data_IF_744830509399
#
_entry.id   IF_744830509399
#
_cell.length_a   1.000
_cell.length_b   1.000
_cell.length_c   1.000
_cell.angle_alpha   90.00
_cell.angle_beta   90.00
_cell.angle_gamma   90.00
#
_symmetry.space_group_name_H-M   'P 1'
#
loop_
_entity.id
_entity.type
_entity.pdbx_description
1 polymer ?
#
# COMPACT_ATOMS: atom_id res chain seq x y z
N UNK A 1 -10.41 18.43 4.88
CA UNK A 1 -10.81 17.41 6.37
C UNK A 1 -9.38 17.53 7.13
N UNK A 2 -9.64 17.43 8.04
CA UNK A 2 -8.38 17.55 9.10
C UNK A 2 -8.04 16.20 9.60
N UNK A 3 -7.34 15.10 9.45
CA UNK A 3 -7.02 13.87 9.63
C UNK A 3 -6.21 14.26 11.23
N UNK A 4 -6.86 14.05 12.31
CA UNK A 4 -6.54 14.34 13.34
C UNK A 4 -5.07 13.63 13.73
N UNK A 5 -4.16 13.66 13.37
CA UNK A 5 -2.64 13.46 13.98
C UNK A 5 -2.63 13.56 15.74
N UNK A 6 -3.43 12.36 16.16
CA UNK A 6 -3.18 12.09 17.34
C UNK A 6 -1.29 11.87 18.07
N UNK A 7 -0.84 12.63 18.60
CA UNK A 7 0.71 12.25 18.62
C UNK A 7 0.88 10.67 18.76
N UNK A 8 1.74 10.15 18.85
CA UNK A 8 2.05 8.59 19.02
C UNK A 8 2.27 8.28 20.60
N UNK A 9 1.75 7.61 21.42
CA UNK A 9 2.53 7.67 22.56
C UNK A 9 3.48 6.54 22.82
N UNK A 10 3.48 5.74 21.86
CA UNK A 10 4.39 5.08 21.24
C UNK A 10 6.29 5.23 21.24
N UNK A 11 6.81 4.98 21.66
CA UNK A 11 8.52 5.09 21.23
C UNK A 11 8.79 5.18 20.17
N UNK A 12 9.69 5.73 19.82
CA UNK A 12 10.11 5.76 18.49
C UNK A 12 12.01 5.12 18.37
N UNK A 13 12.18 4.21 17.77
CA UNK A 13 13.99 3.59 17.91
C UNK A 13 14.05 3.99 16.04
N UNK A 14 14.83 4.27 16.51
CA UNK A 14 16.05 4.95 15.34
C UNK A 14 17.55 4.20 15.26
N UNK A 15 17.34 3.86 14.09
CA UNK A 15 18.32 2.84 14.04
C UNK A 15 18.84 3.04 11.93
N UNK A 16 20.05 4.32 12.42
CA UNK A 16 20.66 4.35 10.70
C UNK A 16 21.80 3.21 10.13
N UNK A 17 20.89 3.52 9.07
CA UNK A 17 21.48 2.18 8.24
C UNK A 17 22.59 2.74 7.01
N UNK A 18 22.25 3.67 6.51
CA UNK A 18 23.23 4.54 5.64
C UNK A 18 24.30 5.28 6.02
N UNK A 19 24.77 6.03 5.01
CA UNK A 19 26.00 7.09 5.32
C UNK A 19 25.52 8.21 3.63
N UNK A 20 25.98 9.21 4.17
CA UNK A 20 25.63 10.21 3.14
C UNK A 20 26.82 10.18 2.27
N UNK A 21 26.94 10.18 1.33
CA UNK A 21 28.18 10.24 -0.15
C UNK A 21 28.62 11.69 -0.39
N UNK A 22 29.60 11.65 -0.84
CA UNK A 22 30.44 13.15 -1.61
C UNK A 22 29.15 14.34 -2.46
N UNK A 23 28.07 13.75 -3.06
CA UNK A 23 26.94 13.66 -3.89
C UNK A 23 26.19 14.43 -2.64
N UNK A 24 26.32 14.39 -1.61
CA UNK A 24 25.05 14.62 -0.03
C UNK A 24 23.47 13.18 -0.88
N UNK A 25 24.51 11.97 -1.24
CA UNK A 25 23.14 10.89 -1.24
C UNK A 25 23.13 10.01 -0.15
N UNK A 26 21.89 9.51 -0.06
CA UNK A 26 22.15 8.14 1.38
C UNK A 26 22.59 7.29 0.40
N UNK A 27 23.82 6.41 0.74
CA UNK A 27 24.34 5.28 0.12
C UNK A 27 24.37 3.98 1.26
N UNK A 28 24.90 3.08 1.10
CA UNK A 28 25.24 2.18 1.70
C UNK A 28 26.96 2.33 1.75
N UNK A 29 27.33 2.01 3.03
CA UNK A 29 28.88 1.64 3.56
C UNK A 29 29.93 0.53 1.81
N UNK A 30 30.77 1.15 1.55
CA UNK A 30 31.21 0.40 0.62
C UNK A 30 32.16 -0.69 0.93
N UNK A 31 31.80 -1.42 1.86
CA UNK A 31 32.74 -2.12 2.57
C UNK A 31 32.17 -3.11 3.43
N UNK A 32 30.63 -2.92 3.12
CA UNK A 32 29.32 -4.05 3.56
C UNK A 32 28.11 -4.21 2.59
N UNK A 33 28.12 -5.45 2.60
CA UNK A 33 26.48 -6.11 1.60
C UNK A 33 25.56 -5.37 2.30
N UNK A 34 24.50 -5.10 1.24
CA UNK A 34 23.32 -4.62 1.96
C UNK A 34 22.47 -5.50 3.03
N UNK A 35 22.21 -6.54 2.31
CA UNK A 35 21.88 -7.48 2.86
C UNK A 35 22.24 -7.88 4.33
N UNK A 36 23.52 -7.96 4.78
CA UNK A 36 24.19 -8.71 6.03
C UNK A 36 23.68 -6.88 6.60
N UNK A 37 24.17 -5.71 6.52
CA UNK A 37 23.82 -4.73 7.26
C UNK A 37 22.43 -4.13 7.73
N UNK A 38 21.44 -4.87 7.05
CA UNK A 38 19.72 -4.82 7.08
C UNK A 38 19.58 -6.09 8.28
N UNK A 39 20.22 -7.05 7.84
CA UNK A 39 19.58 -8.17 9.41
C UNK A 39 20.63 -7.86 10.18
N UNK A 40 21.53 -7.39 10.06
CA UNK A 40 22.50 -7.08 11.84
C UNK A 40 21.60 -5.92 12.46
N UNK A 41 21.13 -5.36 11.58
CA UNK A 41 20.48 -3.84 12.23
C UNK A 41 18.90 -4.44 12.63
N UNK A 42 18.62 -5.66 11.92
CA UNK A 42 16.90 -6.03 12.05
C UNK A 42 17.18 -6.54 13.40
N UNK A 43 18.19 -7.22 13.53
CA UNK A 43 18.31 -8.58 14.48
C UNK A 43 18.67 -7.85 15.95
N UNK A 44 19.57 -6.55 15.96
CA UNK A 44 19.70 -5.60 17.01
C UNK A 44 18.37 -4.92 17.51
N UNK A 45 16.85 -4.77 16.99
CA UNK A 45 16.04 -4.17 17.09
C UNK A 45 15.12 -4.80 17.71
N UNK A 46 15.42 -6.18 17.09
CA UNK A 46 14.63 -7.49 17.93
C UNK A 46 15.27 -8.03 18.81
N UNK A 47 16.43 -7.70 19.50
CA UNK A 47 16.72 -8.88 20.53
C UNK A 47 17.51 -7.96 21.58
N UNK A 48 17.34 -6.71 21.13
CA UNK A 48 17.85 -5.49 22.93
C UNK A 48 16.85 -5.94 23.19
N UNK A 49 16.36 -5.59 24.31
CA UNK A 49 15.70 -5.44 25.61
C UNK A 49 14.81 -3.87 25.28
N UNK A 50 15.76 -3.12 24.82
CA UNK A 50 15.35 -1.40 24.35
C UNK A 50 14.05 -1.44 23.49
N UNK A 51 14.34 -2.42 22.26
CA UNK A 51 13.56 -2.15 21.40
C UNK A 51 12.95 -3.60 21.13
N UNK A 52 13.14 -5.28 21.88
CA UNK A 52 12.28 -6.21 21.33
C UNK A 52 10.96 -5.92 21.28
N UNK A 53 9.89 -5.51 21.62
CA UNK A 53 8.60 -4.48 21.84
C UNK A 53 7.99 -4.17 20.37
N UNK A 54 9.14 -3.80 19.17
CA UNK A 54 8.48 -3.51 17.85
C UNK A 54 7.90 -4.60 17.43
N UNK A 55 6.42 -3.78 16.95
CA UNK A 55 5.71 -4.52 15.75
C UNK A 55 6.01 -4.14 15.05
N UNK A 56 6.57 -3.02 14.20
CA UNK A 56 6.41 -1.98 12.77
C UNK A 56 8.00 -1.66 12.72
N UNK A 57 8.43 -1.94 11.61
CA UNK A 57 9.59 -1.46 11.29
C UNK A 57 9.16 -0.49 10.13
N UNK A 58 9.38 0.57 10.11
CA UNK A 58 9.63 1.77 8.45
C UNK A 58 11.24 1.65 7.88
N UNK A 59 10.95 0.95 6.28
CA UNK A 59 11.54 1.02 5.77
C UNK A 59 11.65 1.87 4.22
N UNK A 60 11.60 2.98 4.25
CA UNK A 60 12.06 3.47 3.04
C UNK A 60 12.55 3.29 1.94
N UNK A 61 13.24 2.62 1.48
CA UNK A 61 14.40 2.37 0.74
C UNK A 61 14.19 1.88 -0.45
N UNK A 62 14.43 2.20 -1.64
CA UNK A 62 14.31 1.51 -2.84
C UNK A 62 15.84 1.35 -3.71
N UNK A 63 15.99 0.30 -4.33
CA UNK A 63 17.20 0.61 -5.22
C UNK A 63 16.67 1.01 -6.52
N UNK A 64 17.25 1.87 -7.02
CA UNK A 64 17.11 2.13 -8.62
C UNK A 64 17.50 1.79 -9.45
N UNK A 65 18.58 0.90 -9.33
CA UNK A 65 19.47 -0.50 -10.15
C UNK A 65 18.73 -1.77 -10.05
N UNK A 66 17.63 -2.02 -9.34
CA UNK A 66 17.38 -3.22 -9.52
C UNK A 66 15.47 -2.87 -9.27
N UNK A 67 15.52 -3.12 -10.45
CA UNK A 67 13.88 -3.02 -11.03
C UNK A 67 13.24 -4.57 -10.45
N UNK A 68 11.73 -4.55 -9.93
CA UNK A 68 11.22 -6.10 -10.06
C UNK A 68 10.88 -6.40 -11.40
N UNK A 69 10.97 -7.81 -11.89
CA UNK A 69 10.77 -8.17 -13.30
C UNK A 69 10.08 -9.47 -12.60
N UNK A 70 10.79 -10.15 -12.07
CA UNK A 70 10.39 -11.87 -12.15
C UNK A 70 10.90 -12.32 -10.92
N UNK A 71 12.27 -12.01 -10.61
CA UNK A 71 12.79 -12.35 -9.33
C UNK A 71 12.57 -11.98 -8.23
N UNK A 72 12.68 -12.57 -6.72
CA UNK A 72 12.82 -12.12 -5.68
C UNK A 72 14.29 -11.39 -5.39
N UNK A 73 14.30 -10.31 -5.14
CA UNK A 73 15.84 -9.72 -4.73
C UNK A 73 16.43 -10.74 -3.31
N UNK A 74 17.77 -10.58 -3.09
CA UNK A 74 17.85 -11.20 -1.77
C UNK A 74 17.30 -10.21 -0.61
N UNK A 75 17.22 -9.03 -0.97
CA UNK A 75 16.79 -7.92 0.24
C UNK A 75 15.44 -8.08 0.66
N UNK A 76 14.35 -8.57 -0.30
CA UNK A 76 12.95 -9.04 0.25
C UNK A 76 13.03 -10.43 0.55
N UNK A 77 14.07 -11.27 -0.26
CA UNK A 77 14.11 -12.87 0.74
C UNK A 77 14.29 -12.34 2.24
N UNK A 78 14.92 -11.60 2.46
CA UNK A 78 15.44 -11.18 4.06
C UNK A 78 14.40 -10.45 4.41
N UNK A 79 14.09 -9.39 4.28
CA UNK A 79 12.47 -9.07 4.89
C UNK A 79 11.53 -9.74 5.06
N UNK A 80 11.31 -10.87 3.63
CA UNK A 80 10.56 -12.03 4.42
C UNK A 80 10.45 -13.04 5.41
N UNK A 81 11.66 -13.21 5.20
CA UNK A 81 12.46 -14.36 6.24
C UNK A 81 12.44 -13.63 7.78
N UNK A 82 12.76 -12.54 8.16
CA UNK A 82 12.68 -11.74 9.03
C UNK A 82 10.97 -11.57 9.92
N UNK A 83 10.36 -11.31 8.52
CA UNK A 83 9.02 -10.86 8.88
C UNK A 83 8.16 -11.75 9.77
N UNK A 84 8.59 -13.03 9.07
CA UNK A 84 8.19 -14.56 9.38
C UNK A 84 9.07 -14.84 10.61
N UNK A 85 9.96 -14.87 10.82
CA UNK A 85 10.95 -15.21 12.31
C UNK A 85 10.58 -14.41 13.10
N UNK A 86 10.39 -12.98 13.34
CA UNK A 86 10.31 -11.68 14.14
C UNK A 86 8.95 -11.58 14.46
N UNK A 87 8.52 -12.05 13.55
CA UNK A 87 6.82 -11.59 13.85
C UNK A 87 6.29 -9.83 13.89
N UNK A 88 7.49 -9.60 13.17
CA UNK A 88 7.06 -8.14 12.74
C UNK A 88 7.07 -7.42 11.48
N UNK A 89 6.11 -6.64 11.11
CA UNK A 89 5.80 -5.93 10.07
C UNK A 89 6.61 -4.90 9.38
N UNK A 90 7.40 -4.89 8.44
CA UNK A 90 8.22 -4.34 7.28
C UNK A 90 6.91 -3.15 6.62
N UNK A 91 6.92 -2.34 7.06
CA UNK A 91 6.40 -1.46 5.55
C UNK A 91 7.44 -0.70 4.91
N UNK A 92 7.12 -1.18 3.80
CA UNK A 92 8.46 -0.92 2.68
C UNK A 92 7.88 0.45 1.92
N UNK A 93 8.36 1.21 1.44
CA UNK A 93 8.17 2.08 -0.18
C UNK A 93 8.25 1.43 -1.52
N UNK A 94 7.49 1.71 -2.34
CA UNK A 94 6.94 0.63 -3.58
C UNK A 94 8.22 1.56 -4.69
N UNK A 95 8.58 2.14 -4.34
CA UNK A 95 9.89 3.10 -5.65
C UNK A 95 9.66 4.24 -5.88
N UNK A 96 10.48 5.18 -6.28
CA UNK A 96 10.05 6.35 -7.21
C UNK A 96 10.76 6.72 -8.24
N UNK A 97 10.60 6.78 -9.43
CA UNK A 97 11.13 6.50 -10.89
C UNK A 97 11.33 8.03 -11.27
N UNK A 98 12.53 8.29 -11.94
CA UNK A 98 12.77 9.59 -12.29
C UNK A 98 11.61 9.77 -13.70
N UNK A 99 11.48 11.08 -13.46
CA UNK A 99 9.58 11.59 -14.14
C UNK A 99 10.41 12.83 -15.57
N UNK A 100 11.07 12.10 -16.34
CA UNK A 100 10.56 12.79 -17.35
C UNK A 100 9.35 12.26 -18.31
N UNK A 101 8.20 13.02 -18.42
CA UNK A 101 7.29 12.14 -19.41
C UNK A 101 7.33 12.57 -20.87
N UNK A 102 7.66 11.66 -21.91
CA UNK A 102 7.87 12.37 -23.17
C UNK A 102 6.46 12.04 -23.85
N UNK A 103 6.04 13.62 -23.83
CA UNK A 103 4.35 13.59 -23.96
C UNK A 103 4.15 13.47 -25.85
N UNK A 104 3.50 12.55 -26.85
CA UNK A 104 3.54 12.15 -27.95
C UNK A 104 2.77 14.25 -28.06
N UNK A 105 3.79 14.73 -29.10
CA UNK A 105 3.39 16.02 -29.60
C UNK A 105 3.78 17.65 -28.91
N UNK A 106 3.21 18.84 -29.22
CA UNK A 106 4.07 19.85 -29.10
C UNK A 106 3.65 20.53 -27.56
N UNK A 107 3.96 20.82 -26.64
CA UNK A 107 3.69 21.24 -25.37
C UNK A 107 2.69 22.45 -26.03
N UNK A 108 2.51 23.37 -26.68
CA UNK A 108 1.49 24.34 -26.73
C UNK A 108 0.48 23.28 -27.06
N UNK A 109 0.40 22.44 -27.70
CA UNK A 109 -1.15 20.87 -28.34
C UNK A 109 -1.32 20.89 -26.61
N UNK A 110 -0.33 20.07 -25.97
CA UNK A 110 -0.63 19.80 -24.79
C UNK A 110 -1.27 21.14 -23.88
N UNK A 111 -0.48 22.11 -23.10
CA UNK A 111 -1.31 22.88 -22.45
C UNK A 111 -2.41 23.71 -23.08
N UNK A 112 -3.25 23.57 -24.24
CA UNK A 112 -4.42 23.97 -24.46
C UNK A 112 -5.23 22.90 -24.05
N UNK A 113 -5.23 21.70 -24.16
CA UNK A 113 -6.12 20.48 -23.42
C UNK A 113 -6.34 21.00 -22.28
N UNK A 114 -7.61 20.25 -21.95
CA UNK A 114 -8.53 20.51 -20.49
C UNK A 114 -7.80 19.42 -19.70
N UNK A 115 -7.74 19.64 -18.44
CA UNK A 115 -6.98 19.14 -17.28
C UNK A 115 -7.17 17.49 -17.50
N UNK A 116 -8.31 17.44 -17.65
CA UNK A 116 -9.12 15.87 -17.62
C UNK A 116 -8.04 15.06 -19.06
N UNK A 117 -8.10 15.80 -20.24
CA UNK A 117 -7.16 15.14 -20.70
C UNK A 117 -5.56 15.19 -20.56
N UNK A 118 -5.07 15.83 -20.46
CA UNK A 118 -3.72 15.80 -20.06
C UNK A 118 -3.12 14.25 -19.35
N UNK A 119 -4.08 14.42 -18.20
CA UNK A 119 -3.97 13.43 -17.09
C UNK A 119 -3.98 12.01 -17.91
N UNK A 120 -5.14 12.26 -18.97
CA UNK A 120 -5.62 11.16 -19.60
C UNK A 120 -4.50 10.53 -20.22
N UNK A 121 -3.66 11.59 -20.96
CA UNK A 121 -2.19 11.62 -21.70
C UNK A 121 -0.98 10.73 -20.90
N UNK A 122 -0.67 11.77 -19.76
CA UNK A 122 0.03 11.65 -18.69
C UNK A 122 -0.23 9.96 -18.46
N UNK A 123 -0.94 9.32 -17.76
CA UNK A 123 -1.51 8.57 -17.32
C UNK A 123 -1.35 6.68 -18.52
N UNK A 124 -1.77 6.97 -19.60
CA UNK A 124 -1.39 6.16 -20.82
C UNK A 124 -0.18 6.41 -21.23
N UNK A 125 0.51 7.07 -21.07
CA UNK A 125 2.37 7.19 -21.19
C UNK A 125 2.79 6.44 -20.43
N UNK A 126 2.16 6.76 -18.52
CA UNK A 126 2.98 5.82 -17.56
C UNK A 126 2.99 4.38 -17.95
N UNK A 127 1.33 4.32 -18.32
CA UNK A 127 1.33 2.64 -18.12
C UNK A 127 1.23 2.00 -19.62
N UNK A 128 1.83 2.77 -20.68
CA UNK A 128 2.54 2.29 -21.48
C UNK A 128 4.23 1.67 -21.28
N UNK A 129 4.88 2.55 -20.49
CA UNK A 129 6.60 2.51 -19.89
C UNK A 129 6.71 1.94 -18.83
N UNK A 130 5.58 0.87 -18.25
CA UNK A 130 5.39 0.56 -16.95
C UNK A 130 6.27 -0.60 -16.39
N UNK A 131 7.15 -1.27 -18.07
CA UNK A 131 8.11 -2.53 -17.52
C UNK A 131 9.15 -1.18 -16.79
N UNK A 132 9.52 -0.52 -17.32
CA UNK A 132 10.92 0.75 -16.81
C UNK A 132 10.48 1.15 -15.47
N UNK A 133 8.99 1.45 -14.65
CA UNK A 133 8.68 1.44 -13.36
C UNK A 133 7.92 0.84 -12.76
N UNK A 134 8.85 -0.55 -12.42
CA UNK A 134 8.04 -1.45 -11.94
C UNK A 134 8.88 -1.29 -10.03
N UNK A 135 8.29 -1.96 -9.58
CA UNK A 135 8.83 -1.72 -8.09
C UNK A 135 10.21 -2.23 -8.10
N UNK A 136 10.84 -0.86 -7.33
CA UNK A 136 12.23 -1.41 -6.47
C UNK A 136 12.60 -1.79 -5.12
N UNK A 137 13.43 -2.92 -5.86
CA UNK A 137 13.75 -3.92 -4.52
C UNK A 137 14.02 -2.75 -3.17
N UNK A 138 13.69 -3.66 -2.08
CA UNK A 138 12.98 -4.55 -1.82
C UNK A 138 11.50 -5.07 -1.64
N UNK A 139 10.86 -3.78 -2.58
CA UNK A 139 9.44 -3.68 -2.32
C UNK A 139 8.24 -4.79 -2.70
N UNK A 140 8.97 -5.78 -3.36
CA UNK A 140 8.07 -7.00 -4.21
C UNK A 140 8.31 -8.19 -2.96
N UNK A 141 9.09 -7.72 -1.36
CA UNK A 141 8.64 -8.51 -0.40
C UNK A 141 7.21 -9.22 -0.03
N UNK A 142 6.28 -10.30 0.00
CA UNK A 142 5.16 -11.22 0.18
C UNK A 142 4.61 -10.73 1.58
N UNK A 143 5.68 -10.40 2.66
CA UNK A 143 5.40 -10.64 4.23
C UNK A 143 5.13 -8.90 4.04
N UNK A 144 6.15 -8.04 3.47
CA UNK A 144 6.31 -6.76 3.62
C UNK A 144 4.58 -6.49 3.30
N UNK A 145 4.00 -4.83 4.06
CA UNK A 145 3.29 -4.41 3.08
C UNK A 145 3.89 -2.91 2.53
N UNK A 146 3.83 -3.24 1.00
CA UNK A 146 4.35 -1.85 0.18
C UNK A 146 3.32 -1.16 0.16
N UNK A 147 4.08 0.19 0.09
CA UNK A 147 3.33 1.46 0.12
C UNK A 147 3.73 2.58 -1.12
N UNK A 148 2.68 2.65 -2.06
CA UNK A 148 2.28 3.20 -3.39
C UNK A 148 2.17 4.73 -2.96
N UNK A 149 2.63 5.86 -3.58
CA UNK A 149 2.29 7.21 -3.38
C UNK A 149 0.60 7.99 -4.43
N UNK A 150 0.33 8.75 -3.91
CA UNK A 150 -0.80 9.46 -3.97
C UNK A 150 -0.48 11.23 -4.15
N UNK A 151 -0.59 11.61 -5.31
CA UNK A 151 -0.04 13.13 -5.46
C UNK A 151 -1.24 14.07 -4.51
N UNK A 152 -0.77 13.87 -2.84
CA UNK A 152 -1.62 14.49 -2.09
C UNK A 152 -0.82 14.71 -0.75
N UNK A 153 -0.58 15.84 0.01
CA UNK A 153 0.15 16.64 0.86
C UNK A 153 -1.27 16.89 1.65
N UNK A 154 -0.58 17.94 2.72
CA UNK A 154 -1.56 18.70 3.81
C UNK A 154 -1.36 20.34 3.06
N UNK A 155 -0.29 20.21 2.30
CA UNK A 155 0.05 21.81 1.64
C UNK A 155 -1.19 22.62 1.26
N UNK A 156 -1.31 24.13 1.60
CA UNK A 156 -1.93 24.91 0.71
C UNK A 156 -1.90 24.88 -0.75
N UNK A 157 -3.00 24.74 -1.60
CA UNK A 157 -2.72 24.97 -3.03
C UNK A 157 -1.57 26.00 -3.91
N UNK A 158 -0.73 25.78 -4.61
CA UNK A 158 0.60 26.50 -4.50
C UNK A 158 0.06 26.98 -6.04
N UNK A 159 0.47 27.83 -6.70
CA UNK A 159 0.50 28.24 -7.72
C UNK A 159 1.96 29.05 -8.07
N UNK A 160 2.49 28.41 -9.04
CA UNK A 160 4.05 28.90 -9.13
C UNK A 160 4.56 29.36 -10.29
N UNK A 161 5.21 30.17 -11.19
CA UNK A 161 5.11 31.23 -12.28
C UNK A 161 6.16 29.77 -12.69
N UNK A 162 6.02 29.61 -13.99
CA UNK A 162 7.31 28.92 -14.55
C UNK A 162 7.08 27.03 -14.17
N UNK A 163 5.74 27.00 -13.50
CA UNK A 163 5.34 25.35 -12.91
C UNK A 163 3.78 24.89 -13.12
N UNK A 164 3.70 23.67 -14.02
CA UNK A 164 2.28 23.18 -13.87
C UNK A 164 2.15 22.20 -13.62
N UNK A 165 0.73 22.39 -12.95
CA UNK A 165 0.20 21.25 -12.45
C UNK A 165 -1.07 20.43 -12.90
N UNK A 166 -0.78 19.24 -14.00
CA UNK A 166 -1.82 18.57 -14.57
C UNK A 166 -2.55 17.75 -13.71
N UNK A 167 -2.03 17.04 -12.73
CA UNK A 167 -2.20 15.69 -12.01
C UNK A 167 -3.48 16.57 -10.87
N UNK A 168 -4.71 15.73 -10.43
CA UNK A 168 -5.44 16.73 -9.58
C UNK A 168 -5.21 15.51 -8.27
N UNK A 169 -5.28 16.04 -7.36
CA UNK A 169 -5.25 15.73 -5.89
C UNK A 169 -5.81 14.22 -5.83
N UNK A 170 -5.00 13.83 -4.97
CA UNK A 170 -5.34 12.19 -4.56
C UNK A 170 -5.30 11.04 -5.77
N UNK A 171 -5.04 11.78 -7.13
CA UNK A 171 -4.23 10.80 -8.15
C UNK A 171 -3.18 10.08 -8.07
N UNK A 172 -3.02 9.01 -8.01
CA UNK A 172 -1.62 8.13 -8.02
C UNK A 172 0.06 9.20 -8.33
N UNK A 173 0.65 9.21 -7.81
CA UNK A 173 1.66 10.06 -7.59
C UNK A 173 2.69 9.67 -9.32
N UNK A 174 2.99 10.48 -10.15
CA UNK A 174 3.68 9.77 -11.33
C UNK A 174 5.28 9.25 -11.54
N UNK A 175 5.56 9.77 -10.06
CA UNK A 175 7.02 9.28 -9.82
C UNK A 175 6.85 7.31 -9.22
N UNK A 176 5.85 7.21 -8.32
CA UNK A 176 5.38 5.98 -7.87
C UNK A 176 5.39 4.91 -8.62
N UNK A 177 6.29 4.07 -8.42
CA UNK A 177 6.25 2.45 -9.27
C UNK A 177 5.02 1.76 -9.31
N UNK A 178 4.89 1.12 -10.50
CA UNK A 178 3.90 0.66 -10.88
C UNK A 178 4.18 -0.94 -10.81
N UNK A 179 3.04 -1.65 -9.89
CA UNK A 179 3.14 -3.32 -9.64
C UNK A 179 2.98 -4.11 -10.84
N UNK A 180 2.90 -5.36 -10.45
CA UNK A 180 2.63 -5.95 -9.36
C UNK A 180 3.95 -6.74 -8.73
N UNK A 181 3.63 -7.73 -8.16
CA UNK A 181 4.36 -8.25 -7.41
C UNK A 181 4.45 -9.74 -7.63
N UNK A 182 5.38 -10.51 -6.93
CA UNK A 182 5.67 -11.67 -7.06
C UNK A 182 4.73 -12.73 -7.19
N UNK A 183 4.59 -13.76 -8.45
CA UNK A 183 3.54 -14.61 -8.80
C UNK A 183 2.34 -13.59 -9.29
N UNK A 184 2.23 -12.54 -10.00
CA UNK A 184 1.26 -11.65 -10.31
C UNK A 184 0.34 -11.26 -9.14
N UNK A 185 1.10 -11.42 -7.18
CA UNK A 185 0.38 -10.61 -6.44
C UNK A 185 -0.10 -8.88 -6.78
N UNK A 186 -0.89 -9.13 -5.60
CA UNK A 186 -1.24 -7.32 -6.22
C UNK A 186 -0.22 -6.77 -4.99
N UNK A 187 0.59 -5.60 -5.78
CA UNK A 187 1.75 -5.01 -5.39
C UNK A 187 1.86 -3.56 -5.98
N UNK A 188 1.42 -2.13 -5.60
CA UNK A 188 1.53 -1.98 -4.07
C UNK A 188 0.70 -2.48 -3.16
N UNK A 189 0.48 -2.64 -1.99
CA UNK A 189 -0.45 -3.61 -1.16
C UNK A 189 -1.39 -2.26 -0.74
N UNK A 190 -1.40 -0.87 -0.59
CA UNK A 190 -1.82 0.28 -0.55
C UNK A 190 -1.14 1.25 -0.98
N UNK A 191 -2.08 2.69 -1.38
CA UNK A 191 -1.34 3.81 -1.78
C UNK A 191 -1.43 4.95 -0.33
N UNK A 192 -0.78 5.90 -0.02
CA UNK A 192 -1.22 7.03 0.83
C UNK A 192 -0.40 8.30 -0.32
N UNK A 193 -0.94 9.26 0.72
CA UNK A 193 -0.41 10.80 0.63
C UNK A 193 1.00 10.96 0.27
N UNK A 194 2.18 11.18 -0.90
CA UNK A 194 3.55 11.09 -1.18
C UNK A 194 3.81 12.55 -1.36
N UNK A 195 3.07 13.56 -0.87
CA UNK A 195 3.27 14.60 -1.49
C UNK A 195 3.05 15.12 -3.04
N UNK A 196 2.42 16.38 -3.36
CA UNK A 196 2.11 16.84 -4.52
C UNK A 196 3.46 17.33 -5.53
N UNK A 197 3.52 17.26 -6.88
CA UNK A 197 4.66 17.64 -7.16
C UNK A 197 4.04 18.36 -8.24
N UNK A 198 5.30 19.79 -9.31
CA UNK A 198 4.87 20.17 -10.20
C UNK A 198 5.95 19.87 -11.21
N UNK A 199 5.37 20.46 -12.15
CA UNK A 199 6.11 19.84 -13.27
C UNK A 199 6.88 21.38 -13.80
N UNK A 200 8.32 21.47 -14.80
CA UNK A 200 8.88 22.88 -14.84
C UNK A 200 7.72 22.96 -16.28
N UNK A 201 7.16 24.31 -16.59
CA UNK A 201 6.78 24.68 -17.65
C UNK A 201 8.51 24.26 -18.78
N UNK A 202 7.16 24.25 -19.99
CA UNK A 202 8.50 24.72 -21.95
C UNK A 202 8.03 25.71 -22.06
N UNK A 203 9.06 26.44 -22.20
CA UNK A 203 9.28 27.96 -22.75
C UNK A 203 8.91 28.26 -24.22
N UNK A 204 9.43 26.94 -24.98
CA UNK A 204 9.12 26.82 -26.76
C UNK A 204 7.69 25.70 -27.00
N UNK A 205 6.40 26.54 -26.93
CA UNK A 205 5.46 25.96 -27.30
C UNK A 205 5.77 24.99 -28.56
N UNK A 206 6.47 25.14 -29.63
CA UNK A 206 6.87 24.34 -30.64
C UNK A 206 7.33 22.77 -30.41
N UNK A 207 8.41 23.03 -29.25
CA UNK A 207 9.12 22.06 -28.37
C UNK A 207 7.85 20.29 -28.27
N UNK A 208 9.03 19.47 -28.93
CA UNK A 208 8.10 18.05 -27.80
C UNK A 208 7.95 18.06 -26.88
N UNK A 209 6.79 17.90 -26.07
CA UNK A 209 6.08 18.19 -24.97
C UNK A 209 6.84 17.02 -23.98
N UNK A 210 8.59 17.18 -23.07
CA UNK A 210 8.98 16.64 -22.02
C UNK A 210 8.63 17.12 -20.97
N UNK A 211 7.84 16.99 -20.02
CA UNK A 211 7.84 17.03 -18.74
C UNK A 211 8.71 16.87 -18.27
N UNK A 212 8.93 17.85 -17.02
CA UNK A 212 10.35 17.96 -16.14
C UNK A 212 9.62 17.63 -14.52
N UNK A 213 9.88 17.01 -13.68
CA UNK A 213 9.43 17.36 -12.37
C UNK A 213 10.37 17.88 -11.58
N UNK A 214 10.16 19.32 -10.90
CA UNK A 214 10.27 20.76 -10.28
C UNK A 214 11.20 19.74 -9.21
N UNK A 215 12.38 20.18 -8.94
CA UNK A 215 12.78 19.82 -7.63
C UNK A 215 13.22 20.58 -6.27
N UNK A 216 11.96 22.09 -6.61
CA UNK A 216 11.80 23.01 -5.48
C UNK A 216 11.94 22.01 -4.29
N UNK A 217 12.27 22.25 -2.97
CA UNK A 217 11.57 21.43 -2.01
C UNK A 217 11.38 22.82 -1.05
N UNK A 218 11.99 23.88 -1.03
CA UNK A 218 12.27 25.02 0.60
C UNK A 218 10.68 25.39 0.31
N UNK A 219 10.02 25.09 -0.71
CA UNK A 219 8.67 25.86 -0.39
C UNK A 219 7.31 24.91 -0.84
N UNK A 220 6.53 24.95 -0.41
CA UNK A 220 4.98 23.63 -1.17
C UNK A 220 5.15 23.83 -2.55
N UNK A 221 4.53 23.07 -3.41
CA UNK A 221 3.93 21.64 -2.67
C UNK A 221 4.54 20.80 -2.47
N UNK A 222 4.05 19.80 -1.42
CA UNK A 222 4.61 18.64 -0.84
C UNK A 222 4.34 18.15 0.71
N UNK A 223 4.88 17.01 0.76
CA UNK A 223 5.00 16.63 2.28
C UNK A 223 5.87 17.51 3.35
N UNK A 224 5.38 18.77 4.23
CA UNK A 224 6.12 19.19 4.96
C UNK A 224 7.10 18.10 5.77
N UNK A 225 8.25 18.10 6.31
CA UNK A 225 9.34 17.53 7.18
C UNK A 225 10.07 18.63 7.36
N UNK A 226 10.83 18.22 8.90
CA UNK A 226 11.92 18.78 9.03
C UNK A 226 13.18 18.73 8.48
N UNK A 227 13.80 20.10 8.41
CA UNK A 227 15.29 19.61 7.06
C UNK A 227 16.48 19.63 8.07
N UNK A 228 17.23 18.12 7.81
CA UNK A 228 17.94 17.70 8.56
C UNK A 228 19.23 18.49 9.29
N UNK A 229 19.61 19.64 8.33
CA UNK A 229 21.26 20.23 7.79
C UNK A 229 20.47 21.54 8.78
N UNK A 230 19.23 22.08 9.30
CA UNK A 230 18.91 23.02 9.89
C UNK A 230 17.60 22.15 10.67
N UNK A 231 17.70 22.02 12.34
CA UNK A 231 16.41 21.28 12.75
C UNK A 231 15.36 22.68 12.84
N UNK A 232 15.60 24.06 12.57
CA UNK A 232 14.46 25.31 13.20
C UNK A 232 14.30 25.27 11.51
N UNK A 233 14.34 24.65 10.44
CA UNK A 233 13.95 25.12 8.91
C UNK A 233 13.02 23.58 8.78
N UNK A 234 12.36 23.91 7.57
CA UNK A 234 11.31 23.02 7.03
C UNK A 234 11.75 22.41 5.92
N UNK A 235 11.89 21.44 4.92
CA UNK A 235 11.61 21.05 3.74
C UNK A 235 10.04 20.20 2.85
N UNK A 236 9.58 20.39 1.50
CA UNK A 236 8.79 19.71 0.95
C UNK A 236 9.16 18.87 -0.15
N UNK A 237 9.42 17.50 0.84
CA UNK A 237 9.77 16.38 0.05
C UNK A 237 8.06 15.81 -0.62
N UNK A 238 8.60 14.63 -1.43
CA UNK A 238 7.75 13.73 -2.37
C UNK A 238 8.64 12.41 -2.87
N UNK A 239 7.91 12.00 -2.66
CA UNK A 239 8.10 10.32 -2.53
C UNK A 239 7.28 9.09 -1.82
N UNK A 240 7.06 8.06 -2.43
CA UNK A 240 6.52 6.73 -2.14
C UNK A 240 7.39 6.15 -0.23
N UNK A 241 8.71 6.97 -0.18
CA UNK A 241 8.97 7.48 1.35
C UNK A 241 8.34 7.83 2.29
N UNK A 242 7.88 9.10 2.12
CA UNK A 242 6.64 10.19 2.59
C UNK A 242 5.10 9.26 2.90
N UNK A 243 4.87 8.27 2.09
CA UNK A 243 3.51 7.45 1.97
C UNK A 243 3.65 6.38 3.02
N UNK A 244 5.02 6.36 2.98
CA UNK A 244 5.49 4.79 3.64
C UNK A 244 5.43 5.04 5.01
N UNK A 245 6.14 6.43 5.30
CA UNK A 245 6.07 6.51 6.90
C UNK A 245 4.98 7.30 7.64
N UNK A 246 3.68 7.54 7.04
CA UNK A 246 2.30 7.94 7.16
C UNK A 246 1.99 6.86 6.96
N UNK A 247 2.08 5.64 6.57
CA UNK A 247 1.15 4.34 7.01
C UNK A 247 1.91 3.70 8.15
N UNK A 248 3.11 3.88 8.33
CA UNK A 248 3.89 3.52 9.54
C UNK A 248 3.20 3.77 10.91
N UNK A 249 2.81 5.58 10.78
CA UNK A 249 2.28 6.00 11.69
C UNK A 249 1.07 5.46 12.15
N UNK A 250 -0.09 5.52 10.95
CA UNK A 250 -1.59 5.00 10.83
C UNK A 250 -1.66 2.92 11.66
N UNK A 251 -0.23 2.58 11.06
CA UNK A 251 0.17 1.05 11.64
C UNK A 251 0.37 1.01 13.17
N UNK A 252 1.40 2.43 13.41
CA UNK A 252 1.39 2.45 15.09
C UNK A 252 0.47 2.95 15.87
N UNK A 253 -0.74 3.89 15.33
CA UNK A 253 -1.91 4.13 15.77
C UNK A 253 -3.12 3.12 16.14
N UNK A 254 -2.80 1.83 15.21
CA UNK A 254 -3.94 0.39 15.16
C UNK A 254 -3.38 -0.63 16.43
N UNK A 255 -1.88 -0.22 16.54
CA UNK A 255 -1.57 -1.40 17.47
C UNK A 255 -1.86 -0.84 18.84
N UNK A 256 -2.12 1.12 19.42
CA UNK A 256 -2.64 0.94 20.39
C UNK A 256 -4.42 0.71 20.40
N UNK A 257 -5.19 1.10 19.54
CA UNK A 257 -6.54 0.26 19.18
C UNK A 257 -6.71 -0.72 19.56
N UNK A 258 -5.85 -1.78 18.98
CA UNK A 258 -6.21 -3.12 18.99
C UNK A 258 -5.83 -3.45 20.17
N UNK A 259 -5.14 -2.96 21.30
CA UNK A 259 -4.58 -3.34 22.78
C UNK A 259 -5.70 -2.58 23.36
N UNK A 260 -6.41 -1.85 23.53
CA UNK A 260 -7.51 -1.27 23.93
C UNK A 260 -9.06 -1.99 23.39
N UNK A 261 -9.18 -2.51 22.59
CA UNK A 261 -10.27 -3.75 22.45
C UNK A 261 -10.71 -4.68 23.26
N UNK A 262 -11.54 -4.44 24.48
CA UNK A 262 -11.83 -5.09 25.26
C UNK A 262 -12.25 -6.54 24.59
N UNK A 263 -12.00 -7.77 25.29
CA UNK A 263 -12.59 -9.34 24.97
C UNK A 263 -11.44 -9.62 24.06
N UNK A 264 -10.30 -8.75 23.44
CA UNK A 264 -9.80 -9.28 21.71
C UNK A 264 -8.75 -9.75 22.54
N UNK A 265 -8.26 -10.57 23.26
CA UNK A 265 -6.88 -11.73 23.22
C UNK A 265 -5.95 -11.84 22.06
N UNK A 266 -5.78 -11.31 22.06
CA UNK A 266 -4.89 -10.73 20.30
C UNK A 266 -3.69 -11.65 21.00
N UNK A 267 -3.01 -12.64 20.81
CA UNK A 267 -1.61 -13.17 20.94
C UNK A 267 -0.30 -11.81 20.57
N UNK A 268 0.66 -11.27 21.61
CA UNK A 268 1.32 -10.44 20.85
C UNK A 268 2.30 -10.87 19.60
N UNK A 269 2.75 -12.03 19.25
CA UNK A 269 3.34 -12.60 18.33
C UNK A 269 2.38 -12.38 16.76
N UNK A 270 0.82 -12.09 17.28
CA UNK A 270 0.18 -11.84 15.53
C UNK A 270 0.05 -10.02 15.79
N UNK A 271 0.05 -9.55 16.69
CA UNK A 271 0.06 -7.88 16.50
C UNK A 271 0.26 -7.24 15.33
N UNK A 272 1.17 -7.81 14.81
CA UNK A 272 1.83 -7.51 12.93
C UNK A 272 0.72 -7.74 12.03
N UNK A 273 0.72 -8.98 12.18
CA UNK A 273 -0.36 -9.78 11.15
C UNK A 273 -1.86 -9.23 11.50
N UNK A 274 -2.11 -8.46 12.44
CA UNK A 274 -3.56 -8.12 13.06
C UNK A 274 -3.08 -6.27 11.74
N UNK A 275 -2.68 -5.79 12.48
CA UNK A 275 -2.12 -4.13 11.68
C UNK A 275 -1.95 -4.50 10.46
N UNK A 276 -1.45 -5.16 9.79
CA UNK A 276 -1.88 -5.49 8.28
C UNK A 276 -2.96 -5.69 7.77
N UNK A 277 -3.60 -6.65 8.21
CA UNK A 277 -4.64 -6.83 7.80
C UNK A 277 -5.49 -5.56 8.47
N UNK A 278 -5.64 -5.01 9.24
CA UNK A 278 -6.82 -3.96 9.76
C UNK A 278 -6.18 -2.65 8.28
N UNK A 279 -4.95 -2.42 8.15
CA UNK A 279 -4.42 -1.01 7.41
C UNK A 279 -5.25 -1.35 5.94
N UNK A 280 -5.41 -3.07 5.55
CA UNK A 280 -5.85 -3.27 4.29
C UNK A 280 -7.25 -3.39 4.19
N UNK A 281 -7.92 -3.49 5.23
CA UNK A 281 -9.51 -3.64 5.65
C UNK A 281 -9.94 -2.35 5.61
N UNK A 282 -9.57 -1.66 5.79
CA UNK A 282 -9.80 -0.01 5.60
C UNK A 282 -9.75 0.49 4.12
N UNK A 283 -8.79 -0.02 3.28
CA UNK A 283 -8.55 0.17 2.37
C UNK A 283 -10.12 0.13 0.79
N UNK A 284 -9.87 0.84 -0.23
CA UNK A 284 -11.18 0.67 -1.29
C UNK A 284 -10.62 1.64 -2.32
N UNK A 285 -11.47 1.26 -3.70
CA UNK A 285 -10.60 2.26 -4.88
C UNK A 285 -11.42 3.38 -4.84
N UNK A 286 -12.23 3.07 -5.20
CA UNK A 286 -13.56 4.29 -4.70
C UNK A 286 -13.20 5.56 -5.88
N UNK A 287 -13.26 7.09 -5.66
CA UNK A 287 -13.11 7.86 -6.48
C UNK A 287 -11.82 7.75 -7.81
N UNK A 288 -11.00 7.25 -6.30
CA UNK A 288 -9.48 7.40 -7.42
C UNK A 288 -9.45 6.20 -8.43
N UNK A 289 -10.11 4.70 -7.88
CA UNK A 289 -10.17 4.03 -9.52
C UNK A 289 -10.96 4.01 -10.35
N UNK A 290 -11.85 4.88 -10.17
CA UNK A 290 -12.84 5.42 -11.11
C UNK A 290 -12.16 6.55 -12.06
N UNK A 291 -11.51 7.27 -11.46
CA UNK A 291 -10.93 8.57 -12.24
C UNK A 291 -9.31 7.68 -13.05
N UNK A 292 -8.84 6.65 -11.98
CA UNK A 292 -7.75 6.54 -12.97
C UNK A 292 -7.98 5.21 -14.32
N UNK A 293 -9.61 4.72 -14.21
CA UNK A 293 -9.78 3.76 -15.11
C UNK A 293 -10.42 4.94 -16.31
N UNK A 294 -10.70 5.85 -16.05
CA UNK A 294 -11.21 6.50 -17.16
C UNK A 294 -9.84 7.37 -18.01
N UNK A 295 -8.90 7.73 -17.32
CA UNK A 295 -7.85 7.65 -17.46
C UNK A 295 -7.16 6.58 -19.04
N UNK A 296 -7.08 5.44 -18.48
CA UNK A 296 -6.52 4.04 -19.28
C UNK A 296 -7.24 3.95 -19.65
N UNK A 297 -8.70 3.69 -19.82
CA UNK A 297 -9.66 3.14 -20.99
C UNK A 297 -10.00 2.08 -21.17
N UNK A 298 -9.07 1.06 -19.80
CA UNK A 298 -9.35 -0.29 -19.70
C UNK A 298 -10.53 -1.18 -18.84
N UNK A 299 -11.07 -2.16 -19.84
CA UNK A 299 -12.78 -2.87 -19.36
C UNK A 299 -11.97 -3.90 -18.86
N UNK A 300 -12.99 -5.01 -18.25
CA UNK A 300 -13.03 -6.18 -17.19
C UNK A 300 -11.94 -6.75 -17.27
N UNK A 301 -11.23 -7.60 -17.01
CA UNK A 301 -10.17 -8.13 -16.32
C UNK A 301 -8.97 -7.52 -16.35
N UNK A 302 -8.75 -6.49 -17.26
CA UNK A 302 -7.57 -5.65 -17.92
C UNK A 302 -8.10 -4.45 -16.52
N UNK A 303 -9.16 -4.03 -16.86
CA UNK A 303 -9.18 -2.78 -15.80
C UNK A 303 -8.83 -3.06 -14.17
N UNK A 304 -9.31 -4.37 -13.54
CA UNK A 304 -9.07 -4.72 -12.21
C UNK A 304 -7.32 -4.86 -12.18
N UNK A 305 -6.82 -5.03 -13.23
CA UNK A 305 -5.13 -5.62 -12.94
C UNK A 305 -4.80 -4.16 -13.32
N UNK A 306 -4.99 -3.31 -14.22
CA UNK A 306 -4.25 -1.99 -14.16
C UNK A 306 -4.30 -0.90 -13.03
N UNK A 307 -5.84 -0.74 -12.48
CA UNK A 307 -6.33 -0.60 -11.35
C UNK A 307 -5.00 -0.91 -9.94
N UNK A 308 -5.50 -2.44 -9.94
CA UNK A 308 -4.36 -2.80 -9.09
C UNK A 308 -2.91 -2.56 -8.63
N UNK A 309 -2.24 -2.34 -9.91
CA UNK A 309 -1.20 -2.75 -10.32
C UNK A 309 -0.50 -1.29 -9.92
N UNK A 310 -1.28 0.07 -10.09
CA UNK A 310 -1.27 1.88 -9.68
C UNK A 310 -1.30 1.88 -8.48
N UNK A 311 -2.53 1.23 -7.74
CA UNK A 311 -2.78 1.75 -6.73
C UNK A 311 -3.50 0.45 -4.50
N UNK A 312 -2.95 -0.80 -5.59
CA UNK A 312 -3.25 -1.94 -4.67
C UNK A 312 -4.52 -2.03 -4.39
N UNK A 313 -4.97 -2.30 -3.29
CA UNK A 313 -6.09 -2.79 -2.82
C UNK A 313 -6.61 -1.02 -2.34
N UNK A 314 -5.62 0.11 -2.51
CA UNK A 314 -6.31 1.60 -2.67
C UNK A 314 -5.86 2.40 -1.54
N UNK A 315 -6.68 3.58 -1.37
CA UNK A 315 -6.22 4.31 0.45
C UNK A 315 -6.74 3.83 1.66
N UNK A 316 -5.68 3.94 2.94
CA UNK A 316 -6.85 3.28 4.33
C UNK A 316 -7.80 4.36 4.54
N UNK A 317 -8.58 4.01 4.84
CA UNK A 317 -9.46 4.59 5.56
C UNK A 317 -9.36 3.99 7.19
N UNK A 318 -9.18 4.45 8.19
CA UNK A 318 -8.61 4.18 9.44
C UNK A 318 -9.90 4.33 10.18
N UNK A 319 -10.66 5.66 10.18
CA UNK A 319 -12.25 5.63 10.72
C UNK A 319 -13.21 4.78 10.55
N UNK A 320 -12.80 3.91 9.42
CA UNK A 320 -13.64 2.18 8.57
C UNK A 320 -13.15 1.56 9.38
N UNK A 321 -11.97 1.13 9.70
CA UNK A 321 -11.86 0.06 10.19
C UNK A 321 -12.14 0.08 11.95
N UNK A 322 -11.91 1.25 12.98
CA UNK A 322 -12.04 1.73 14.45
C UNK A 322 -13.23 1.47 15.12
N UNK A 323 -14.10 2.43 13.88
CA UNK A 323 -15.61 2.72 14.72
C UNK A 323 -16.40 1.62 14.16
N UNK A 324 -17.09 1.07 15.12
CA UNK A 324 -18.95 0.07 14.76
C UNK A 324 -19.69 1.11 14.83
N UNK A 325 -20.25 1.61 13.80
CA UNK A 325 -21.92 2.43 14.04
C UNK A 325 -23.35 1.75 14.16
N UNK A 326 -24.12 2.07 14.16
CA UNK A 326 -25.65 1.34 13.72
C UNK A 326 -25.87 0.33 12.62
N UNK A 327 -24.80 1.33 11.38
CA UNK A 327 -24.95 0.53 10.18
C UNK A 327 -23.64 0.15 9.69
N UNK A 328 -22.52 -0.40 11.12
CA UNK A 328 -21.10 -0.63 10.09
C UNK A 328 -21.09 -1.51 11.46
N UNK A 329 -20.46 -2.82 11.11
CA UNK A 329 -19.42 -3.36 12.87
C UNK A 329 -18.09 -3.77 12.16
N UNK A 330 -16.98 -3.90 12.28
CA UNK A 330 -15.81 -4.47 12.27
C UNK A 330 -15.47 -5.55 13.67
N UNK A 331 -15.62 -6.95 13.03
CA UNK A 331 -15.24 -7.72 13.43
C UNK A 331 -13.64 -8.79 13.09
N UNK A 332 -13.37 -9.34 14.32
CA UNK A 332 -11.57 -9.38 13.94
C UNK A 332 -11.50 -10.82 14.55
N UNK A 333 -11.44 -11.78 13.75
CA UNK A 333 -11.08 -12.90 14.28
C UNK A 333 -9.22 -13.22 14.19
N UNK A 334 -8.77 -14.47 14.86
CA UNK A 334 -7.26 -14.64 14.71
C UNK A 334 -7.91 -15.94 15.01
N UNK A 335 -6.21 -17.04 14.64
CA UNK A 335 -5.96 -18.49 15.23
C UNK A 335 -4.71 -18.68 14.06
N UNK A 336 -4.41 -19.88 14.40
CA UNK A 336 -3.53 -20.76 14.22
C UNK A 336 -3.83 -21.86 12.58
N UNK A 337 -3.77 -22.00 11.65
CA UNK A 337 -4.27 -23.64 11.15
C UNK A 337 -2.77 -23.15 10.21
N UNK A 338 -2.83 -24.97 10.27
CA UNK A 338 -2.20 -26.04 9.59
C UNK A 338 -2.62 -26.29 7.94
N UNK A 339 -1.53 -26.79 7.03
CA UNK A 339 -1.56 -27.33 5.85
C UNK A 339 -2.65 -28.23 6.34
N UNK A 340 -3.13 -28.26 4.83
CA UNK A 340 -4.79 -29.05 4.54
C UNK A 340 -5.96 -29.13 5.83
N UNK A 341 -6.02 -27.82 6.13
CA UNK A 341 -7.10 -27.56 7.38
C UNK A 341 -7.98 -26.43 6.82
N UNK A 342 -8.75 -26.67 7.62
CA UNK A 342 -9.94 -24.94 7.43
C UNK A 342 -10.35 -25.23 8.85
N UNK A 343 -10.61 -23.71 8.67
CA UNK A 343 -11.12 -22.87 10.07
C UNK A 343 -12.35 -22.18 9.88
N UNK A 344 -13.09 -22.37 10.39
CA UNK A 344 -14.68 -21.76 10.36
C UNK A 344 -14.93 -20.60 11.19
N UNK A 345 -14.86 -19.53 10.47
CA UNK A 345 -15.26 -18.18 11.55
C UNK A 345 -16.78 -17.90 11.30
N UNK A 346 -17.29 -18.26 12.46
CA UNK A 346 -18.76 -17.82 12.58
C UNK A 346 -19.47 -17.11 12.77
N UNK A 347 -19.94 -15.69 12.32
CA UNK A 347 -20.09 -14.27 12.59
C UNK A 347 -21.77 -14.20 13.00
N UNK A 348 -22.45 -13.54 13.66
CA UNK A 348 -24.05 -13.44 13.39
C UNK A 348 -24.40 -11.95 12.70
N UNK A 349 -25.40 -12.59 12.12
CA UNK A 349 -25.87 -11.78 10.96
C UNK A 349 -26.67 -10.31 11.71
N UNK A 350 -26.04 -9.02 11.49
CA UNK A 350 -26.98 -7.87 12.15
C UNK A 350 -27.99 -8.18 11.49
N UNK A 351 -29.23 -7.92 12.87
CA UNK A 351 -30.38 -7.26 12.68
C UNK A 351 -31.18 -6.58 11.91
N UNK A 352 -30.18 -5.37 11.60
CA UNK A 352 -30.29 -4.13 10.72
C UNK A 352 -30.60 -4.44 9.59
N UNK A 353 -29.99 -5.59 9.16
CA UNK A 353 -29.65 -6.00 7.63
C UNK A 353 -30.96 -6.95 7.49
N UNK A 354 -31.86 -7.25 8.02
CA UNK A 354 -32.99 -8.18 8.05
C UNK A 354 -34.11 -7.61 7.02
N UNK A 355 -34.35 -7.55 6.10
CA UNK A 355 -35.65 -7.70 4.54
C UNK A 355 -35.74 -6.35 4.65
N UNK A 356 -34.41 -5.59 4.14
CA UNK A 356 -34.05 -4.39 3.51
C UNK A 356 -33.57 -4.34 2.37
N UNK A 357 -34.37 -4.08 1.36
CA UNK A 357 -33.88 -3.63 0.08
C UNK A 357 -32.73 -2.65 -0.37
N UNK A 358 -31.72 -2.29 0.59
CA UNK A 358 -30.60 -1.60 0.79
C UNK A 358 -29.22 -1.65 0.04
N UNK A 359 -28.48 -0.97 -0.45
CA UNK A 359 -27.56 -1.50 -0.43
C UNK A 359 -26.56 -2.14 0.97
N UNK A 360 -25.56 -3.12 0.44
CA UNK A 360 -25.73 -4.38 1.75
C UNK A 360 -23.48 -3.96 1.35
N UNK A 361 -22.54 -3.89 2.27
CA UNK A 361 -21.40 -4.54 1.86
C UNK A 361 -20.87 -5.40 2.98
N UNK A 362 -19.91 -6.06 2.49
CA UNK A 362 -19.58 -7.07 3.15
C UNK A 362 -18.30 -6.81 2.80
N UNK A 363 -16.95 -6.39 3.80
CA UNK A 363 -15.44 -6.02 3.28
C UNK A 363 -15.47 -7.40 4.01
N UNK A 364 -14.16 -8.51 3.74
CA UNK A 364 -13.52 -9.78 4.10
C UNK A 364 -11.90 -9.26 3.65
N UNK A 365 -10.97 -9.29 5.33
CA UNK A 365 -9.50 -9.38 5.05
C UNK A 365 -8.78 -10.22 5.57
N UNK A 366 -7.98 -11.35 4.91
CA UNK A 366 -7.42 -12.20 5.95
C UNK A 366 -5.75 -11.86 5.52
N UNK A 367 -5.13 -11.89 6.46
CA UNK A 367 -3.66 -11.59 6.83
C UNK A 367 -3.07 -12.73 7.00
N UNK A 368 -1.67 -12.71 6.53
CA UNK A 368 -0.65 -13.65 7.63
C UNK A 368 0.54 -13.40 7.17
N UNK A 369 1.38 -14.00 7.60
CA UNK A 369 3.29 -14.02 7.44
C UNK A 369 3.24 -15.51 6.82
N UNK A 370 3.75 -15.65 5.19
CA UNK A 370 4.64 -17.30 5.12
C UNK A 370 5.63 -17.49 5.60
N UNK A 371 6.15 -18.83 5.66
CA UNK A 371 7.70 -18.98 5.43
C UNK A 371 7.93 -19.38 4.28
N UNK A 372 9.11 -18.89 4.19
CA UNK A 372 9.54 -18.94 2.49
C UNK A 372 10.77 -20.07 1.87
N UNK A 373 10.67 -20.52 0.78
CA UNK A 373 11.80 -21.40 0.22
C UNK A 373 12.48 -20.45 -0.62
N UNK A 374 13.45 -19.91 -0.64
CA UNK A 374 14.47 -18.83 -1.02
C UNK A 374 15.38 -19.66 -2.42
N UNK A 375 15.41 -20.78 -2.08
CA UNK A 375 16.20 -21.79 -3.00
C UNK A 375 15.24 -22.39 -4.17
N UNK A 376 13.45 -22.28 -4.18
CA UNK A 376 12.72 -22.96 -5.00
C UNK A 376 11.88 -22.22 -5.59
N UNK A 377 11.36 -22.55 -7.18
CA UNK A 377 10.36 -21.98 -7.76
C UNK A 377 8.93 -22.13 -6.76
N UNK A 378 8.53 -22.72 -6.20
CA UNK A 378 7.80 -22.63 -4.83
C UNK A 378 8.07 -21.54 -3.93
N UNK A 379 8.35 -20.34 -3.99
CA UNK A 379 8.62 -19.55 -2.89
C UNK A 379 8.07 -19.68 -1.29
N UNK A 380 6.12 -19.17 -1.91
CA UNK A 380 5.62 -19.73 -0.22
C UNK A 380 5.65 -20.70 0.41
N UNK A 381 5.74 -20.59 1.67
CA UNK A 381 5.55 -22.23 1.92
C UNK A 381 3.90 -22.39 2.42
N UNK A 382 3.34 -21.12 2.81
CA UNK A 382 1.81 -21.37 3.19
C UNK A 382 1.12 -20.61 2.30
N UNK A 383 -0.31 -20.80 2.05
CA UNK A 383 -1.15 -20.28 1.02
C UNK A 383 -2.32 -20.40 1.33
N UNK A 384 -2.81 -19.40 2.32
CA UNK A 384 -4.10 -19.08 2.68
C UNK A 384 -5.10 -18.68 1.55
N UNK A 385 -6.32 -19.30 1.87
CA UNK A 385 -7.68 -18.38 1.56
C UNK A 385 -8.62 -18.13 1.59
N UNK A 386 -9.37 -17.83 2.07
CA UNK A 386 -10.91 -17.42 2.46
C UNK A 386 -12.01 -17.89 1.52
N UNK A 387 -13.33 -18.38 1.67
CA UNK A 387 -13.95 -18.24 1.09
C UNK A 387 -15.78 -17.73 2.20
N UNK A 388 -16.63 -17.14 1.64
CA UNK A 388 -18.17 -17.19 2.08
C UNK A 388 -18.72 -17.89 1.83
N UNK A 389 -19.37 -18.46 3.16
CA UNK A 389 -20.60 -19.26 2.85
C UNK A 389 -21.79 -18.41 2.47
N UNK A 390 -23.06 -19.29 1.58
CA UNK A 390 -24.03 -18.38 1.21
C UNK A 390 -23.90 -17.62 0.57
N UNK A 391 -25.42 -17.32 -0.03
CA UNK A 391 -25.07 -16.05 -1.29
C UNK A 391 -25.43 -14.95 -1.07
N UNK A 392 -26.17 -14.43 0.39
CA UNK A 392 -27.07 -13.43 0.32
C UNK A 392 -26.71 -12.19 0.46
N UNK A 393 -25.42 -11.80 0.45
CA UNK A 393 -24.64 -10.59 0.91
C UNK A 393 -23.66 -10.88 -0.17
N UNK A 394 -23.41 -11.44 -1.01
CA UNK A 394 -22.07 -11.71 -1.95
C UNK A 394 -22.49 -11.96 -3.40
N UNK A 395 -23.27 -10.94 -3.75
CA UNK A 395 -24.29 -11.26 -4.95
C UNK A 395 -22.89 -10.54 -6.39
N UNK A 396 -22.05 -9.77 -5.76
CA UNK A 396 -21.05 -9.26 -6.84
C UNK A 396 -19.78 -8.64 -5.64
N UNK A 397 -19.09 -9.71 -6.30
CA UNK A 397 -17.47 -8.79 -6.03
C UNK A 397 -17.02 -7.65 -6.10
N UNK A 398 -16.81 -6.74 -6.09
CA UNK A 398 -16.22 -5.69 -6.42
C UNK A 398 -14.39 -5.38 -6.43
N UNK A 399 -13.64 -4.08 -7.10
CA UNK A 399 -12.78 -4.06 -6.77
C UNK A 399 -11.43 -5.03 -7.17
N UNK A 400 -10.86 -5.62 -6.87
CA UNK A 400 -9.19 -6.00 -7.28
C UNK A 400 -10.03 -7.50 -7.92
N UNK A 401 -8.44 -8.20 -8.55
CA UNK A 401 -9.14 -9.42 -9.27
C UNK A 401 -8.73 -10.51 -8.45
N UNK A 402 -9.79 -11.64 -8.54
CA UNK A 402 -9.91 -12.52 -7.27
C UNK A 402 -9.03 -13.39 -7.34
N UNK A 403 -8.38 -13.90 -8.33
CA UNK A 403 -7.23 -14.73 -8.62
C UNK A 403 -5.93 -13.83 -8.65
N UNK A 404 -5.51 -12.44 -8.34
CA UNK A 404 -4.79 -11.61 -8.11
C UNK A 404 -4.39 -11.89 -6.63
N UNK A 405 -5.46 -11.62 -5.98
CA UNK A 405 -5.56 -11.62 -4.15
C UNK A 405 -4.92 -13.00 -3.66
N UNK A 406 -5.50 -14.12 -4.17
CA UNK A 406 -4.48 -15.78 -3.48
C UNK A 406 -3.12 -15.30 -4.22
N UNK A 407 -2.45 -14.81 -4.62
CA UNK A 407 -1.14 -14.80 -4.74
C UNK A 407 -0.43 -13.96 -3.71
N UNK A 408 -0.76 -13.19 -2.91
CA UNK A 408 -0.02 -12.50 -1.98
C UNK A 408 -0.12 -12.99 -0.55
N UNK A 409 0.16 -12.46 0.39
CA UNK A 409 -0.30 -12.96 2.18
C UNK A 409 -1.40 -11.47 2.83
N UNK A 410 -2.33 -11.20 1.55
CA UNK A 410 -3.16 -10.20 2.10
C UNK A 410 -4.31 -10.69 0.94
N UNK A 411 -5.35 -11.33 1.66
CA UNK A 411 -6.54 -11.85 0.60
C UNK A 411 -7.74 -10.65 1.30
N UNK A 412 -8.09 -9.84 0.25
CA UNK A 412 -8.95 -8.52 0.74
C UNK A 412 -10.05 -8.24 -0.47
N UNK A 413 -11.20 -8.47 -0.21
CA UNK A 413 -12.05 -8.92 -0.88
C UNK A 413 -13.47 -7.84 -0.39
N UNK A 414 -14.12 -7.23 -1.21
CA UNK A 414 -15.43 -6.58 -1.07
C UNK A 414 -16.34 -6.88 -2.18
N UNK A 415 -17.59 -7.21 -1.21
CA UNK A 415 -18.89 -7.59 -1.91
C UNK A 415 -19.63 -6.58 -1.62
N UNK A 416 -20.56 -6.55 -2.42
CA UNK A 416 -21.88 -5.68 -2.54
C UNK A 416 -23.15 -6.10 -3.12
N UNK A 417 -23.82 -5.90 -2.68
CA UNK A 417 -25.95 -6.83 -2.99
C UNK A 417 -26.45 -5.40 -2.57
N UNK A 418 -27.66 -5.93 -3.31
CA UNK A 418 -28.82 -4.78 -3.07
C UNK A 418 -30.56 -5.83 -2.91
N UNK A 419 -29.85 -6.93 -3.04
CA UNK A 419 -30.74 -7.83 -2.40
C UNK A 419 -31.56 -7.86 -1.00
N UNK A 420 -32.84 -7.67 -0.62
CA UNK A 420 -33.66 -8.51 0.50
C UNK A 420 -32.65 -9.69 0.86
N UNK A 421 -32.41 -9.54 2.40
CA UNK A 421 -31.88 -11.02 2.82
C UNK A 421 -33.32 -11.36 3.77
N UNK A 422 -33.72 -12.44 3.80
CA UNK A 422 -34.52 -12.70 4.85
C UNK A 422 -33.72 -13.03 5.80
N UNK A 423 -34.38 -12.46 6.91
CA UNK A 423 -33.92 -12.80 8.32
C UNK A 423 -34.97 -14.25 9.24
N UNK A 424 -33.42 -15.05 9.13
CA UNK A 424 -33.56 -16.26 10.06
C UNK A 424 -33.12 -16.21 11.40
N UNK A 425 -34.04 -15.98 12.53
CA UNK A 425 -33.10 -16.20 13.88
C UNK A 425 -32.42 -17.04 14.15
N UNK A 426 -30.98 -16.21 14.54
CA UNK A 426 -29.50 -17.26 14.83
C UNK A 426 -28.96 -17.64 13.75
N UNK A 427 -29.10 -16.82 12.34
CA UNK A 427 -28.32 -16.98 11.04
C UNK A 427 -26.84 -16.06 11.13
N UNK A 428 -26.40 -16.99 10.84
CA UNK A 428 -24.50 -16.17 11.49
C UNK A 428 -24.12 -16.38 9.43
N UNK A 429 -22.86 -15.50 9.11
CA UNK A 429 -22.22 -15.35 8.17
C UNK A 429 -21.30 -16.52 8.55
N UNK A 430 -21.03 -17.15 7.62
CA UNK A 430 -19.66 -18.30 7.59
C UNK A 430 -18.68 -17.77 6.93
N UNK A 431 -17.58 -17.73 7.24
CA UNK A 431 -15.85 -17.68 6.67
C UNK A 431 -15.13 -18.76 6.89
N UNK A 432 -15.34 -19.64 5.55
CA UNK A 432 -13.89 -20.59 5.43
C UNK A 432 -12.60 -20.32 5.06
N UNK A 433 -11.59 -20.45 6.43
CA UNK A 433 -10.21 -20.10 6.01
C UNK A 433 -9.87 -21.45 5.62
N UNK A 434 -8.70 -21.58 4.66
CA UNK A 434 -8.10 -23.02 4.57
C UNK A 434 -6.65 -22.32 4.11
N UNK A 435 -5.82 -23.64 4.49
CA UNK A 435 -4.75 -23.57 4.38
C UNK A 435 -4.29 -24.87 2.93
N UNK A 436 -4.23 -24.39 1.86
CA UNK A 436 -3.85 -25.08 0.74
C UNK A 436 -2.32 -26.00 0.76
N UNK A 437 -2.02 -26.92 0.19
CA UNK A 437 -0.81 -27.19 -0.24
C UNK A 437 -0.35 -26.48 -0.88
N UNK A 438 0.79 -26.25 -1.11
CA UNK A 438 1.85 -25.76 -1.95
C UNK A 438 2.20 -26.78 -2.91
N UNK A 439 1.95 -27.34 -3.66
CA UNK A 439 2.12 -28.34 -5.04
C UNK A 439 4.02 -28.76 -5.10
N UNK A 440 4.81 -29.27 -4.43
CA UNK A 440 6.62 -29.35 -4.40
C UNK A 440 6.45 -29.43 -6.22
#
# INVERSE_FOLDING_TARGET
ANAPWSPLTSRLYVRPIFRTNIEHEECVPDDVIFVDLLHRAVKRIMEEDVSKTVKIINLSVGDSSRLFLHSMSPEARMLDWLSFHYKVLFIVSAGNHPSFLYLNGTYGSFKEKAQKEQMSIIYKHLQADKRNRTLLAPAESVNCLTVGALHADMSNPCVMDGRINPIPSLMPATYTAIGGGYDRSIKPDLVYRGGKLLYNEIYADSMDATLRISKISSRAPGQMVAYPPNPTSIAYLKGTSNATALVSHLGAYLVNIIREIPLLELPDNLMAIAVKGMLVHGCSWGEIGEKLNECLGTNGRMKKRSISNWIGYGMPDIERVKECTQQRVTLIGHGTIRQNQEVVFDYPLPQCLQSKTCKKRLTITLSWFTPINPSNKIYRKARLSFSPKGNEITDQRQEADNNAVKHGTIQHEIFEGKKAIPYLEGKNIEIVVSCGKEES
#
